data_IF_757169821876
#
_entry.id   IF_757169821876
#
_cell.length_a   1.000
_cell.length_b   1.000
_cell.length_c   1.000
_cell.angle_alpha   90.00
_cell.angle_beta   90.00
_cell.angle_gamma   90.00
#
_symmetry.space_group_name_H-M   'P 1'
#
loop_
_entity.id
_entity.type
_entity.pdbx_description
1 polymer ?
#
# COMPACT_ATOMS: atom_id res chain seq x y z
N UNK A 1 -4.33 -14.26 -6.33
CA UNK A 1 -4.45 -14.68 -7.79
C UNK A 1 -5.65 -15.01 -8.46
N UNK A 2 -7.24 -15.24 -7.75
CA UNK A 2 -8.02 -15.94 -8.34
C UNK A 2 -9.45 -15.38 -8.69
N UNK A 3 -9.35 -14.17 -8.51
CA UNK A 3 -10.44 -13.48 -8.70
C UNK A 3 -10.83 -13.22 -10.39
N UNK A 4 -11.70 -14.10 -10.60
CA UNK A 4 -12.34 -13.83 -12.16
C UNK A 4 -13.64 -13.59 -12.08
N UNK A 5 -14.19 -12.28 -12.26
CA UNK A 5 -15.41 -11.56 -12.45
C UNK A 5 -16.07 -11.76 -13.96
N UNK A 6 -17.62 -12.28 -13.71
CA UNK A 6 -18.10 -12.67 -14.95
C UNK A 6 -18.92 -11.23 -16.14
N UNK A 7 -18.58 -9.97 -15.31
CA UNK A 7 -19.06 -8.91 -15.50
C UNK A 7 -17.72 -7.98 -16.21
N UNK A 8 -18.41 -7.09 -17.19
CA UNK A 8 -16.68 -6.68 -17.80
C UNK A 8 -16.38 -5.49 -16.77
N UNK A 9 -17.56 -4.91 -16.04
CA UNK A 9 -17.04 -3.87 -15.27
C UNK A 9 -16.32 -4.61 -14.21
N UNK A 10 -16.71 -5.56 -13.25
CA UNK A 10 -16.17 -6.17 -12.12
C UNK A 10 -15.01 -6.71 -12.35
N UNK A 11 -14.65 -7.33 -13.61
CA UNK A 11 -13.58 -7.38 -14.18
C UNK A 11 -12.50 -6.64 -13.71
N UNK A 12 -12.33 -5.54 -14.85
CA UNK A 12 -11.54 -3.88 -14.87
C UNK A 12 -11.23 -3.82 -13.42
N UNK A 13 -12.44 -3.85 -12.69
CA UNK A 13 -12.02 -3.17 -11.14
C UNK A 13 -11.21 -4.46 -10.14
N UNK A 14 -11.43 -5.24 -10.37
CA UNK A 14 -10.86 -6.97 -9.89
C UNK A 14 -9.04 -6.62 -10.41
N UNK A 15 -9.23 -6.10 -12.11
CA UNK A 15 -7.95 -6.26 -12.54
C UNK A 15 -6.78 -4.77 -11.50
N UNK A 16 -7.94 -4.21 -11.57
CA UNK A 16 -7.06 -2.66 -10.82
C UNK A 16 -6.79 -2.95 -9.67
N UNK A 17 -7.38 -4.09 -8.16
CA UNK A 17 -6.43 -4.02 -7.42
C UNK A 17 -5.84 -5.16 -7.23
N UNK A 18 -5.69 -5.71 -8.35
CA UNK A 18 -4.71 -7.25 -8.70
C UNK A 18 -3.12 -6.18 -9.09
N UNK A 19 -3.25 -5.56 -9.71
CA UNK A 19 -2.51 -4.66 -10.38
C UNK A 19 -1.87 -3.82 -9.60
N UNK A 20 -2.72 -3.20 -7.93
CA UNK A 20 -1.92 -2.07 -7.01
C UNK A 20 -1.46 -3.50 -6.11
N UNK A 21 -1.97 -4.54 -5.81
CA UNK A 21 -1.15 -5.84 -5.06
C UNK A 21 0.06 -6.06 -5.47
N UNK A 22 -0.08 -6.38 -7.02
CA UNK A 22 1.83 -6.63 -7.71
C UNK A 22 2.36 -5.57 -7.48
N UNK A 23 2.67 -4.14 -8.19
CA UNK A 23 2.90 -3.05 -7.96
C UNK A 23 3.69 -3.12 -6.33
N UNK A 24 2.65 -3.30 -5.33
CA UNK A 24 3.01 -3.23 -3.94
C UNK A 24 4.00 -4.67 -3.90
N UNK A 25 3.97 -5.42 -3.95
CA UNK A 25 5.00 -6.71 -3.68
C UNK A 25 5.78 -6.81 -4.87
N UNK A 26 5.91 -6.19 -5.48
CA UNK A 26 6.79 -6.01 -6.69
C UNK A 26 8.24 -5.03 -6.49
N UNK A 27 7.91 -4.15 -5.47
CA UNK A 27 8.52 -2.65 -5.17
C UNK A 27 8.83 -3.23 -3.29
N UNK A 28 8.16 -3.88 -2.41
CA UNK A 28 8.53 -3.87 -1.26
C UNK A 28 8.16 -5.44 -0.29
N UNK A 29 7.89 -5.98 -1.22
CA UNK A 29 7.54 -8.08 -1.03
C UNK A 29 6.96 -8.23 -0.10
N UNK A 30 6.15 -7.05 0.30
CA UNK A 30 4.53 -6.91 1.67
C UNK A 30 3.91 -6.07 1.33
N UNK A 31 2.40 -6.08 2.19
CA UNK A 31 1.59 -5.03 2.14
C UNK A 31 0.93 -4.74 1.37
N UNK A 32 0.35 -6.21 0.10
CA UNK A 32 -0.62 -6.33 -0.82
C UNK A 32 -1.49 -6.12 -0.40
N UNK A 33 -1.85 -6.80 0.82
CA UNK A 33 -3.56 -6.29 1.61
C UNK A 33 -3.97 -5.12 1.70
N UNK A 34 -3.06 -4.48 2.48
CA UNK A 34 -2.65 -2.81 2.99
C UNK A 34 -3.02 -2.27 2.02
N UNK A 35 -2.11 -2.49 0.29
CA UNK A 35 -2.73 -1.77 -0.60
C UNK A 35 -4.07 -1.98 -1.19
N UNK A 36 -4.39 -3.15 -1.34
CA UNK A 36 -5.75 -3.63 -2.12
C UNK A 36 -6.86 -2.28 -1.44
N UNK A 37 -7.21 -2.55 0.05
CA UNK A 37 -8.12 -2.12 1.17
C UNK A 37 -7.99 -0.56 1.33
N UNK A 38 -6.93 -0.19 1.03
CA UNK A 38 -6.64 1.49 0.45
C UNK A 38 -6.75 2.18 -0.63
N UNK A 39 -6.75 1.38 -2.07
CA UNK A 39 -7.08 1.56 -3.18
C UNK A 39 -8.37 1.43 -3.21
N UNK A 40 -9.23 0.11 -2.60
CA UNK A 40 -10.95 -0.31 -2.77
C UNK A 40 -11.34 1.47 -1.82
N UNK A 41 -10.82 1.92 -0.58
CA UNK A 41 -11.62 2.66 0.17
C UNK A 41 -11.77 4.27 -1.06
N UNK A 42 -10.46 4.50 -1.18
CA UNK A 42 -10.11 5.93 -2.09
C UNK A 42 -10.73 5.64 -3.14
N UNK A 43 -10.93 4.46 -4.14
CA UNK A 43 -12.09 4.57 -5.39
C UNK A 43 -13.20 4.72 -4.72
N UNK A 44 -14.09 4.41 -3.60
CA UNK A 44 -15.20 4.79 -3.07
C UNK A 44 -15.65 5.79 -2.84
N UNK A 45 -14.95 6.96 -2.36
CA UNK A 45 -14.78 7.85 -1.37
C UNK A 45 -14.94 8.35 -2.84
N UNK A 46 -13.80 8.61 -3.61
CA UNK A 46 -13.19 9.70 -4.58
C UNK A 46 -14.86 9.27 -5.56
N UNK A 47 -15.22 8.15 -5.84
CA UNK A 47 -16.76 8.11 -6.64
C UNK A 47 -18.11 8.81 -5.63
N UNK A 48 -17.50 8.54 -4.38
CA UNK A 48 -19.10 9.33 -3.80
C UNK A 48 -18.59 11.17 -4.37
N UNK A 49 -17.75 11.13 -3.73
CA UNK A 49 -17.32 12.44 -3.93
C UNK A 49 -17.65 13.09 -5.40
N UNK A 50 -17.39 12.35 -6.36
CA UNK A 50 -17.64 12.79 -7.70
C UNK A 50 -19.36 12.57 -8.29
N UNK A 51 -19.56 12.00 -7.44
CA UNK A 51 -21.49 11.80 -7.79
C UNK A 51 -22.21 13.09 -7.59
N UNK A 52 -21.12 13.74 -5.98
CA UNK A 52 -22.22 14.63 -5.58
C UNK A 52 -21.88 16.46 -6.19
N UNK A 53 -20.87 16.03 -7.44
CA UNK A 53 -20.27 17.27 -8.64
C UNK A 53 -18.93 17.66 -8.22
N UNK A 54 -18.30 17.39 -7.36
CA UNK A 54 -17.17 17.66 -7.12
C UNK A 54 -16.13 17.45 -8.30
N UNK A 55 -15.15 18.69 -8.24
CA UNK A 55 -14.27 18.42 -9.77
C UNK A 55 -13.28 17.12 -9.36
N UNK A 56 -13.00 15.99 -10.64
CA UNK A 56 -12.39 15.46 -10.76
C UNK A 56 -10.70 15.59 -10.50
N UNK A 57 -10.07 16.71 -11.61
CA UNK A 57 -8.64 17.01 -11.20
C UNK A 57 -8.68 17.70 -9.55
N UNK A 58 -9.44 18.98 -8.99
CA UNK A 58 -9.54 19.28 -7.67
C UNK A 58 -9.46 17.67 -6.76
N UNK A 59 -10.25 16.47 -7.17
CA UNK A 59 -9.81 15.81 -6.42
C UNK A 59 -8.62 15.10 -5.90
N UNK A 60 -8.33 14.54 -7.20
CA UNK A 60 -6.81 13.77 -7.61
C UNK A 60 -5.69 14.67 -6.84
N UNK A 61 -6.02 15.89 -7.05
CA UNK A 61 -4.54 16.76 -6.92
C UNK A 61 -4.30 17.44 -5.19
N UNK A 62 -5.70 16.53 -4.59
CA UNK A 62 -6.06 16.61 -3.24
C UNK A 62 -5.43 15.93 -2.80
N UNK A 63 -5.83 14.80 -3.00
CA UNK A 63 -5.29 13.39 -3.01
C UNK A 63 -3.31 13.34 -2.66
N UNK A 64 -3.01 13.58 -4.25
CA UNK A 64 -1.44 13.83 -4.14
C UNK A 64 -1.00 14.63 -2.88
N UNK A 65 -1.39 15.94 -2.82
CA UNK A 65 -1.05 16.81 -1.44
C UNK A 65 -0.81 16.07 -0.50
N UNK A 66 -2.13 15.34 0.21
CA UNK A 66 -2.46 14.29 0.94
C UNK A 66 -1.19 13.54 1.26
N UNK A 67 -0.88 12.99 0.22
CA UNK A 67 -0.03 11.47 0.34
C UNK A 67 1.37 12.29 0.50
N UNK A 68 1.53 13.19 0.16
CA UNK A 68 3.01 14.17 0.25
C UNK A 68 3.68 14.69 1.72
N UNK A 69 2.15 15.13 2.25
CA UNK A 69 2.24 15.41 3.80
C UNK A 69 2.07 13.84 4.50
N UNK A 70 1.89 13.07 4.41
CA UNK A 70 1.70 11.28 4.61
C UNK A 70 2.75 10.86 4.62
N UNK A 71 3.68 11.22 3.41
CA UNK A 71 4.87 10.44 3.50
C UNK A 71 5.56 11.03 4.39
N UNK A 72 5.95 12.17 4.15
CA UNK A 72 6.62 13.29 5.27
C UNK A 72 6.69 12.90 6.83
N UNK A 73 5.16 12.17 7.44
CA UNK A 73 5.10 11.99 8.31
C UNK A 73 5.51 10.38 8.67
N UNK A 74 4.97 9.51 7.58
CA UNK A 74 5.39 7.95 8.12
C UNK A 74 7.24 8.43 7.74
N UNK A 75 8.03 9.09 7.24
CA UNK A 75 9.40 9.40 7.35
C UNK A 75 10.17 9.77 8.44
N UNK A 76 9.40 10.14 9.30
CA UNK A 76 9.59 11.31 10.73
C UNK A 76 9.33 10.33 11.92
N UNK A 77 8.41 9.20 11.73
CA UNK A 77 7.94 8.24 12.56
C UNK A 77 9.25 6.87 12.21
N UNK A 78 9.92 7.14 11.29
CA UNK A 78 11.05 5.79 10.97
C UNK A 78 12.36 5.65 11.63
N UNK A 79 12.42 4.66 11.97
CA UNK A 79 13.92 4.32 12.76
C UNK A 79 14.71 3.73 12.09
N UNK A 80 15.92 4.49 12.07
CA UNK A 80 17.01 3.97 10.71
C UNK A 80 17.40 3.16 11.39
N UNK A 81 17.93 1.44 10.87
CA UNK A 81 18.53 0.84 11.54
C UNK A 81 20.29 0.71 10.82
N UNK A 82 21.11 0.68 11.40
CA UNK A 82 22.31 0.98 10.49
C UNK A 82 23.10 -0.63 10.17
N UNK A 83 23.38 -0.99 9.03
CA UNK A 83 23.90 -2.12 9.16
C UNK A 83 25.08 -2.51 9.67
N UNK A 84 26.26 -1.10 10.27
CA UNK A 84 26.97 -1.10 10.93
C UNK A 84 26.83 -1.71 12.22
N UNK A 85 25.42 -1.78 12.86
CA UNK A 85 25.05 -2.64 14.10
C UNK A 85 24.82 -4.00 14.00
N UNK A 86 25.34 -4.53 13.56
CA UNK A 86 25.25 -6.02 13.72
C UNK A 86 23.82 -6.35 14.50
N UNK A 87 23.84 -6.55 15.64
CA UNK A 87 22.69 -6.56 16.76
C UNK A 87 21.99 -6.18 16.42
N UNK A 88 21.08 -4.85 16.27
CA UNK A 88 19.91 -4.56 15.50
C UNK A 88 19.30 -5.54 14.05
N UNK A 89 20.13 -5.66 13.73
CA UNK A 89 19.94 -6.29 12.07
C UNK A 89 19.61 -7.88 12.44
N UNK A 90 20.28 -8.23 13.35
CA UNK A 90 19.72 -9.76 13.62
C UNK A 90 18.77 -9.98 14.37
N UNK A 91 18.58 -8.67 15.11
CA UNK A 91 17.16 -8.45 16.00
C UNK A 91 15.81 -7.91 15.20
N UNK A 92 15.62 -7.52 14.35
CA UNK A 92 14.78 -7.34 12.89
C UNK A 92 14.88 -8.51 12.06
N UNK A 93 16.25 -9.42 11.59
CA UNK A 93 16.32 -10.46 11.15
C UNK A 93 15.45 -11.68 11.44
N UNK A 94 15.37 -12.07 12.74
CA UNK A 94 14.76 -12.87 13.86
C UNK A 94 13.56 -12.75 14.14
N UNK A 95 12.70 -11.39 14.14
CA UNK A 95 11.58 -10.74 14.51
C UNK A 95 10.41 -11.29 13.09
N UNK A 96 11.67 -10.87 11.87
CA UNK A 96 11.23 -11.31 10.55
C UNK A 96 10.82 -12.62 10.23
N UNK A 97 11.86 -13.59 10.58
CA UNK A 97 11.83 -14.71 10.80
C UNK A 97 11.30 -15.92 11.94
N UNK A 98 10.13 -14.72 12.28
CA UNK A 98 9.08 -15.72 13.34
C UNK A 98 10.01 -15.89 14.68
N UNK A 99 11.05 -15.74 14.80
CA UNK A 99 11.44 -15.40 15.73
C UNK A 99 12.55 -16.87 16.20
N UNK A 100 12.64 -17.61 15.36
CA UNK A 100 13.83 -18.25 14.77
C UNK A 100 15.17 -17.45 14.72
N UNK A 101 16.19 -18.08 15.13
CA UNK A 101 17.71 -17.27 15.26
C UNK A 101 18.78 -18.11 14.68
N UNK A 102 18.46 -19.61 14.02
CA UNK A 102 19.16 -19.95 12.86
C UNK A 102 18.99 -19.72 11.72
N UNK A 103 17.54 -19.20 11.20
CA UNK A 103 17.03 -18.82 10.05
C UNK A 103 17.47 -17.05 9.83
N UNK A 104 17.37 -16.33 11.12
CA UNK A 104 16.96 -14.63 10.77
C UNK A 104 18.44 -14.63 11.89
#
# INVERSE_FOLDING_TARGET
RGIKPEKPLHSAIASTFAQSASQCNDKVGDGTTTCSILTSNMIMEASKSIAAGNDRVCIKNGIQKAKDVILKEIASMSRTISLEKMDEVAQVAIISANGDKDIG
#
